data_IF_886653364494
#
_entry.id   IF_886653364494
#
_cell.length_a   1.000
_cell.length_b   1.000
_cell.length_c   1.000
_cell.angle_alpha   90.00
_cell.angle_beta   90.00
_cell.angle_gamma   90.00
#
_symmetry.space_group_name_H-M   'P 1'
#
loop_
_entity.id
_entity.type
_entity.pdbx_description
1 polymer ?
#
# COMPACT_ATOMS: atom_id res chain seq x y z
N UNK A 1 -18.64 51.03 -26.61
CA UNK A 1 -18.44 49.85 -27.28
C UNK A 1 -17.18 48.92 -26.48
N UNK A 2 -17.77 48.29 -26.05
CA UNK A 2 -17.07 47.25 -24.75
C UNK A 2 -16.57 46.42 -25.64
N UNK A 3 -15.67 45.84 -25.08
CA UNK A 3 -14.80 44.25 -25.49
C UNK A 3 -13.62 44.05 -24.65
N UNK A 4 -14.01 43.35 -23.23
CA UNK A 4 -13.36 42.65 -22.77
C UNK A 4 -13.34 41.56 -23.33
N UNK A 5 -11.75 41.19 -23.32
CA UNK A 5 -11.23 39.92 -23.46
C UNK A 5 -10.61 39.50 -23.08
N UNK A 6 -11.40 38.43 -21.99
CA UNK A 6 -10.38 37.57 -21.29
C UNK A 6 -11.71 36.66 -20.55
N UNK A 7 -11.63 35.09 -20.94
CA UNK A 7 -11.17 34.12 -20.51
C UNK A 7 -11.08 33.10 -21.26
N UNK A 8 -9.68 32.60 -22.17
CA UNK A 8 -9.87 31.63 -22.26
C UNK A 8 -8.41 30.55 -21.78
N UNK A 9 -7.77 31.22 -20.56
CA UNK A 9 -6.43 30.51 -20.54
C UNK A 9 -7.10 29.47 -19.34
N UNK A 10 -8.08 29.72 -18.54
CA UNK A 10 -8.76 29.02 -17.14
C UNK A 10 -9.40 27.43 -17.27
N UNK A 11 -9.46 27.32 -18.67
CA UNK A 11 -10.19 25.83 -18.78
C UNK A 11 -8.97 24.72 -18.95
N UNK A 12 -7.68 24.77 -20.04
CA UNK A 12 -7.06 24.07 -19.67
C UNK A 12 -6.09 23.00 -18.90
N UNK A 13 -6.38 23.28 -17.68
CA UNK A 13 -5.99 22.48 -16.42
C UNK A 13 -5.98 21.77 -15.84
N UNK A 14 -7.71 21.57 -16.37
CA UNK A 14 -9.09 20.43 -15.65
C UNK A 14 -8.73 19.27 -16.52
N UNK A 15 -8.10 19.27 -17.38
CA UNK A 15 -8.08 18.12 -18.32
C UNK A 15 -6.95 16.37 -17.81
N UNK A 16 -5.94 16.93 -16.80
CA UNK A 16 -4.74 16.40 -16.31
C UNK A 16 -5.06 14.86 -15.20
N UNK A 17 -6.51 15.30 -14.50
CA UNK A 17 -6.93 14.49 -13.51
C UNK A 17 -7.76 12.83 -14.41
N UNK A 18 -6.89 12.42 -15.59
CA UNK A 18 -7.00 10.88 -15.73
C UNK A 18 -6.78 10.61 -14.51
N UNK A 19 -7.87 10.07 -13.89
CA UNK A 19 -7.89 8.96 -12.40
C UNK A 19 -7.47 7.21 -13.48
N UNK A 20 -5.89 7.09 -13.32
CA UNK A 20 -5.65 5.67 -13.59
C UNK A 20 -6.59 4.71 -12.68
N UNK A 21 -7.45 3.85 -13.42
CA UNK A 21 -8.05 2.74 -12.76
C UNK A 21 -6.67 1.66 -11.69
N UNK A 22 -6.76 1.90 -10.84
CA UNK A 22 -6.37 0.93 -9.86
C UNK A 22 -6.30 -0.47 -10.50
N UNK A 23 -5.34 -1.43 -9.76
CA UNK A 23 -5.46 -2.95 -10.23
C UNK A 23 -6.77 -3.44 -9.88
N UNK A 24 -7.21 -4.43 -10.29
CA UNK A 24 -8.65 -4.82 -9.91
C UNK A 24 -8.25 -6.08 -8.82
N UNK A 25 -9.02 -6.31 -7.75
CA UNK A 25 -9.50 -7.34 -6.57
C UNK A 25 -8.79 -8.12 -7.07
N UNK A 26 -9.27 -9.13 -7.92
CA UNK A 26 -8.33 -10.54 -8.42
C UNK A 26 -6.76 -10.06 -8.75
N UNK A 27 -6.24 -9.13 -8.95
CA UNK A 27 -4.61 -8.80 -9.52
C UNK A 27 -4.20 -8.25 -7.76
N UNK A 28 -4.88 -7.95 -7.07
CA UNK A 28 -4.39 -7.48 -5.70
C UNK A 28 -4.51 -9.32 -5.16
N UNK A 29 -5.50 -9.94 -5.16
CA UNK A 29 -5.07 -11.16 -4.56
C UNK A 29 -4.38 -12.01 -5.08
N UNK A 30 -4.15 -11.87 -6.48
CA UNK A 30 -3.07 -12.32 -6.94
C UNK A 30 -1.66 -12.00 -6.02
N UNK A 31 -1.74 -10.85 -6.13
CA UNK A 31 0.56 -10.22 -5.50
C UNK A 31 -0.33 -10.38 -3.89
N UNK A 32 -0.93 -10.73 -3.89
CA UNK A 32 -1.01 -10.82 -2.24
C UNK A 32 -0.64 -12.43 -1.60
N UNK A 33 -0.86 -13.50 -2.56
CA UNK A 33 -1.18 -14.57 -2.40
C UNK A 33 0.44 -14.69 -2.80
N UNK A 34 0.74 -14.57 -3.89
CA UNK A 34 2.64 -14.22 -4.44
C UNK A 34 3.38 -14.01 -3.28
N UNK A 35 2.89 -12.65 -2.46
CA UNK A 35 3.80 -12.03 -1.59
C UNK A 35 3.86 -13.22 -0.41
N UNK A 36 3.15 -13.97 0.06
CA UNK A 36 2.80 -14.75 1.08
C UNK A 36 3.55 -16.06 1.06
N UNK A 37 3.46 -16.78 -0.22
CA UNK A 37 4.19 -17.48 -0.81
C UNK A 37 6.14 -17.20 -0.36
N UNK A 38 6.12 -15.95 -0.82
CA UNK A 38 7.68 -15.96 -0.68
C UNK A 38 8.41 -16.89 0.40
N UNK A 39 9.78 -17.03 0.19
CA UNK A 39 10.22 -17.99 0.97
C UNK A 39 11.16 -17.20 2.53
N UNK A 40 11.21 -16.34 2.46
CA UNK A 40 11.76 -15.38 3.49
C UNK A 40 10.12 -15.09 4.46
N UNK A 41 9.02 -15.35 4.26
CA UNK A 41 6.98 -15.38 4.93
C UNK A 41 7.19 -16.66 5.25
N UNK A 42 7.44 -17.88 4.48
CA UNK A 42 6.99 -19.11 4.56
C UNK A 42 8.43 -19.90 5.70
N UNK A 43 9.80 -19.69 5.73
CA UNK A 43 11.24 -19.97 6.19
C UNK A 43 10.68 -19.78 7.27
N UNK A 44 10.40 -18.65 8.33
CA UNK A 44 10.65 -17.87 9.30
C UNK A 44 9.29 -18.17 10.38
N UNK A 45 8.67 -18.50 11.54
CA UNK A 45 7.90 -18.62 12.67
C UNK A 45 7.61 -17.12 12.59
N UNK A 46 6.75 -16.71 12.01
CA UNK A 46 6.23 -14.97 12.14
C UNK A 46 5.58 -15.21 13.26
N UNK A 47 5.48 -14.30 14.40
CA UNK A 47 4.87 -14.31 15.41
C UNK A 47 3.72 -12.80 15.06
N UNK A 48 2.29 -13.62 14.90
CA UNK A 48 1.40 -12.55 14.64
C UNK A 48 0.48 -11.54 15.92
N UNK A 49 0.96 -11.66 17.36
CA UNK A 49 1.09 -11.06 18.06
C UNK A 49 2.06 -10.88 18.79
N UNK A 50 1.69 -9.26 19.33
CA UNK A 50 2.72 -8.12 19.97
C UNK A 50 3.61 -8.24 20.98
N UNK A 51 2.30 -9.03 22.02
CA UNK A 51 2.94 -9.48 23.51
C UNK A 51 4.18 -10.57 23.21
N UNK A 52 3.45 -11.77 22.65
CA UNK A 52 4.07 -12.59 22.12
C UNK A 52 5.80 -12.82 21.35
N UNK A 53 5.81 -11.91 20.71
CA UNK A 53 7.07 -10.93 19.85
C UNK A 53 7.49 -10.19 20.56
N UNK A 54 7.10 -9.39 21.57
CA UNK A 54 8.21 -8.82 22.70
C UNK A 54 8.72 -9.94 23.87
N UNK A 55 7.91 -10.67 24.27
CA UNK A 55 8.29 -12.06 25.24
C UNK A 55 9.60 -12.43 24.82
N UNK A 56 9.28 -12.37 23.37
CA UNK A 56 10.58 -13.91 23.13
C UNK A 56 11.71 -12.70 22.76
N UNK A 57 11.72 -11.62 22.21
CA UNK A 57 12.67 -10.87 22.35
C UNK A 57 13.24 -10.60 23.34
N UNK A 58 12.48 -10.24 24.80
CA UNK A 58 13.42 -10.07 26.04
C UNK A 58 13.85 -11.17 26.70
N UNK A 59 13.79 -12.64 25.66
CA UNK A 59 14.79 -13.89 26.18
C UNK A 59 15.77 -13.47 25.42
N UNK A 60 15.69 -13.56 24.12
CA UNK A 60 16.44 -14.12 23.36
C UNK A 60 17.65 -12.61 22.98
N UNK A 61 16.96 -11.58 23.30
CA UNK A 61 18.18 -10.05 23.38
C UNK A 61 18.03 -9.51 22.15
N UNK A 62 17.18 -10.11 21.13
CA UNK A 62 16.97 -9.43 20.11
C UNK A 62 16.15 -8.37 19.52
N UNK A 63 16.23 -7.35 18.57
CA UNK A 63 15.65 -6.53 18.31
C UNK A 63 14.06 -7.18 17.58
N UNK A 64 13.28 -6.24 17.63
CA UNK A 64 11.93 -6.49 17.23
C UNK A 64 11.92 -6.26 15.45
N UNK A 65 11.50 -7.14 15.00
CA UNK A 65 11.49 -6.67 13.14
C UNK A 65 9.89 -6.64 12.84
N UNK A 66 9.59 -5.74 12.35
CA UNK A 66 8.01 -6.01 12.28
C UNK A 66 7.79 -5.69 10.64
N UNK A 67 7.09 -6.37 9.93
CA UNK A 67 6.28 -5.99 8.27
C UNK A 67 5.03 -6.34 8.67
N UNK A 68 4.24 -4.97 8.67
CA UNK A 68 3.09 -4.27 8.36
C UNK A 68 2.44 -4.37 7.09
N UNK A 69 1.90 -5.68 6.36
CA UNK A 69 1.22 -5.58 4.70
C UNK A 69 -0.48 -5.00 5.59
N UNK A 70 -0.57 -4.08 3.78
CA UNK A 70 -2.10 -3.89 4.19
C UNK A 70 -2.70 -4.67 2.69
N UNK A 71 -3.66 -5.53 3.05
CA UNK A 71 -4.32 -5.64 1.83
C UNK A 71 -6.00 -5.12 1.98
N UNK A 72 -5.40 -3.74 0.57
CA UNK A 72 -6.63 -2.93 0.68
C UNK A 72 -7.48 -3.58 -0.31
N UNK A 73 -8.31 -4.11 0.03
CA UNK A 73 -10.18 -4.09 -1.03
C UNK A 73 -10.20 -2.43 -0.58
N UNK A 74 -11.29 -2.08 -1.93
CA UNK A 74 -12.00 -1.15 -1.03
C UNK A 74 -13.20 -1.58 -0.41
#
# INVERSE_FOLDING_TARGET
MTKTVLPALALSILSALTATAGPSQEELIKKRDKKLGEAWVTKQPWFTDYAKAKAEAAKSGKIIFTYFSRSYSP
#
